data_IF_548672484368
#
_entry.id   IF_548672484368
#
_cell.length_a   1.000
_cell.length_b   1.000
_cell.length_c   1.000
_cell.angle_alpha   90.00
_cell.angle_beta   90.00
_cell.angle_gamma   90.00
#
_symmetry.space_group_name_H-M   'P 1'
#
loop_
_entity.id
_entity.type
_entity.pdbx_description
1 polymer ?
#
# COMPACT_ATOMS: atom_id res chain seq x y z
N UNK A 1 16.76 -1.02 -9.09
CA UNK A 1 15.55 -0.75 -8.15
C UNK A 1 14.30 0.07 -9.16
N UNK A 2 14.41 0.32 -10.38
CA UNK A 2 13.72 1.21 -10.78
C UNK A 2 11.78 0.17 -10.69
N UNK A 3 11.90 -0.95 -11.30
CA UNK A 3 11.38 -2.19 -11.15
C UNK A 3 10.20 -1.96 -10.10
N UNK A 4 11.22 -2.41 -8.46
CA UNK A 4 10.85 -2.57 -7.60
C UNK A 4 9.76 -1.29 -6.68
N UNK A 5 10.33 0.08 -6.79
CA UNK A 5 9.65 0.82 -6.87
C UNK A 5 8.25 1.14 -7.43
N UNK A 6 8.31 1.25 -8.37
CA UNK A 6 7.12 0.87 -9.21
C UNK A 6 5.94 -0.41 -8.53
N UNK A 7 6.48 -1.29 -8.74
CA UNK A 7 5.68 -2.53 -7.99
C UNK A 7 4.99 -1.78 -6.81
N UNK A 8 6.20 -1.40 -5.82
CA UNK A 8 5.87 -1.01 -4.31
C UNK A 8 4.42 0.12 -4.54
N UNK A 9 4.81 0.85 -5.09
CA UNK A 9 3.57 2.04 -5.43
C UNK A 9 2.28 1.58 -5.74
N UNK A 10 2.42 0.55 -6.84
CA UNK A 10 1.44 -0.49 -7.36
C UNK A 10 0.25 -0.84 -6.34
N UNK A 11 1.78 -1.65 -5.09
CA UNK A 11 1.20 -2.63 -4.36
C UNK A 11 0.62 -1.48 -3.33
N UNK A 12 1.13 -0.49 -2.82
CA UNK A 12 0.21 0.63 -1.72
C UNK A 12 -0.95 1.14 -2.69
N UNK A 13 -1.08 1.06 -4.33
CA UNK A 13 -2.39 1.87 -4.17
C UNK A 13 -3.38 0.83 -3.85
N UNK A 14 -3.12 -0.71 -4.72
CA UNK A 14 -4.03 -1.65 -4.36
C UNK A 14 -4.65 -1.95 -3.18
N UNK A 15 -3.41 -2.01 -2.36
CA UNK A 15 -3.54 -1.77 -0.66
C UNK A 15 -4.50 -1.40 -0.14
N UNK A 16 -4.34 0.19 -0.73
CA UNK A 16 -5.50 1.19 -0.38
C UNK A 16 -6.95 0.83 -0.45
N UNK A 17 -7.35 0.58 -2.22
CA UNK A 17 -8.17 0.19 -2.75
C UNK A 17 -9.21 -0.70 -1.76
N UNK A 18 -7.84 -2.06 -1.42
CA UNK A 18 -8.94 -3.32 -0.75
C UNK A 18 -8.99 -3.28 0.62
N UNK A 19 -8.49 -2.21 1.17
CA UNK A 19 -8.58 -1.79 2.65
C UNK A 19 -9.66 -0.61 3.08
N UNK A 20 -10.20 0.44 2.01
CA UNK A 20 -10.90 0.99 1.82
C UNK A 20 -11.73 0.75 1.51
N UNK A 21 -12.30 -0.34 1.00
CA UNK A 21 -13.35 -1.20 0.56
C UNK A 21 -13.76 -2.25 1.96
N UNK A 22 -12.76 -2.83 2.21
CA UNK A 22 -12.90 -4.00 3.55
C UNK A 22 -13.29 -3.01 4.86
N UNK A 23 -13.01 -1.92 4.76
CA UNK A 23 -13.43 -1.40 6.31
C UNK A 23 -15.03 -0.52 5.83
N UNK A 24 -15.17 0.39 4.60
CA UNK A 24 -16.78 0.90 4.27
C UNK A 24 -17.29 -0.70 4.56
N UNK A 25 -17.04 -1.79 4.08
CA UNK A 25 -18.72 -2.78 4.33
C UNK A 25 -17.70 -3.51 5.74
N UNK A 26 -17.63 -3.18 6.75
CA UNK A 26 -16.99 -4.15 7.83
C UNK A 26 -16.61 -5.59 7.70
N UNK A 27 -15.91 -5.62 6.78
CA UNK A 27 -15.11 -7.06 6.58
C UNK A 27 -13.81 -7.24 6.91
N UNK A 28 -12.99 -5.99 7.42
CA UNK A 28 -12.02 -6.13 7.60
C UNK A 28 -11.37 -4.65 9.20
N UNK A 29 -10.82 -4.99 10.02
CA UNK A 29 -10.55 -3.65 11.07
C UNK A 29 -8.77 -3.51 10.19
N UNK A 30 -8.93 -2.65 10.64
CA UNK A 30 -7.28 -1.99 9.96
C UNK A 30 -6.49 -2.29 11.57
N UNK A 31 -5.63 -2.74 11.61
CA UNK A 31 -4.40 -2.81 12.59
C UNK A 31 -3.91 -1.80 12.80
N UNK A 32 -3.39 -0.79 11.96
CA UNK A 32 -2.15 0.03 11.88
C UNK A 32 -2.50 1.15 12.28
N UNK A 33 -2.60 1.60 14.11
CA UNK A 33 -3.20 2.85 14.75
C UNK A 33 -3.45 4.05 14.02
N UNK A 34 -2.29 4.59 12.96
CA UNK A 34 -1.94 6.05 12.63
C UNK A 34 -2.88 5.80 11.25
N UNK A 35 -3.47 4.57 10.38
CA UNK A 35 -4.06 4.57 9.40
C UNK A 35 -5.42 4.67 9.81
N UNK A 36 -5.48 3.72 10.97
CA UNK A 36 -7.00 3.76 11.49
C UNK A 36 -7.33 5.13 12.29
N UNK A 37 -6.84 5.88 12.84
CA UNK A 37 -7.42 7.73 13.13
C UNK A 37 -7.77 8.12 11.80
N UNK A 38 -6.19 8.16 10.84
CA UNK A 38 -6.66 8.87 9.48
C UNK A 38 -7.75 8.22 8.86
N UNK A 39 -8.45 7.41 8.99
CA UNK A 39 -9.77 6.36 8.47
C UNK A 39 -10.83 7.59 9.25
N UNK A 40 -10.80 7.16 10.73
CA UNK A 40 -12.08 7.64 11.79
C UNK A 40 -12.10 9.27 11.25
N UNK A 41 -10.90 10.04 11.04
CA UNK A 41 -11.28 11.44 11.13
C UNK A 41 -11.53 11.56 9.68
N UNK A 42 -11.81 10.79 8.09
CA UNK A 42 -12.77 10.80 6.92
C UNK A 42 -12.11 9.69 6.25
N UNK A 43 -12.68 8.52 5.85
CA UNK A 43 -12.55 7.48 4.88
C UNK A 43 -11.52 8.17 3.53
N UNK A 44 -12.21 9.41 2.85
CA UNK A 44 -11.41 9.28 1.91
C UNK A 44 -9.72 10.13 1.89
N UNK A 45 -9.95 10.55 3.32
CA UNK A 45 -8.25 10.82 3.62
C UNK A 45 -7.22 9.73 3.71
N UNK A 46 -7.99 8.35 3.50
CA UNK A 46 -7.21 7.11 3.73
C UNK A 46 -6.41 6.95 2.34
N UNK A 47 -7.30 7.54 1.60
CA UNK A 47 -7.35 7.10 0.40
C UNK A 47 -6.22 7.98 -0.40
N UNK A 48 -6.65 9.69 0.11
CA UNK A 48 -6.05 10.53 -0.80
C UNK A 48 -3.88 10.51 0.20
N UNK A 49 -3.78 9.93 1.14
CA UNK A 49 -2.93 9.69 1.81
C UNK A 49 -1.97 8.50 1.32
N UNK A 50 -2.76 7.18 0.71
CA UNK A 50 -2.22 6.42 -0.23
C UNK A 50 -1.78 6.43 -1.47
N UNK A 51 -2.22 7.81 -2.39
CA UNK A 51 -2.51 7.92 -3.82
C UNK A 51 -0.89 8.88 -3.49
N UNK A 52 -0.67 9.78 -2.10
CA UNK A 52 0.20 10.75 -2.09
C UNK A 52 1.54 9.93 -1.99
N UNK A 53 1.31 8.70 -1.42
CA UNK A 53 2.49 7.99 -0.99
C UNK A 53 3.01 7.24 -2.37
N UNK A 54 1.93 6.91 -3.16
CA UNK A 54 2.29 5.65 -4.63
C UNK A 54 2.89 7.24 -5.20
N UNK A 55 2.09 7.85 -5.53
CA UNK A 55 2.87 9.26 -6.53
C UNK A 55 4.32 9.52 -5.94
N UNK A 56 4.90 10.09 -4.42
CA UNK A 56 5.87 9.84 -4.15
C UNK A 56 6.66 9.03 -4.16
N UNK A 57 6.47 7.48 -4.47
CA UNK A 57 7.66 7.06 -4.35
C UNK A 57 7.92 6.35 -6.29
N UNK A 58 7.03 6.81 -7.09
CA UNK A 58 6.81 6.89 -8.16
C UNK A 58 7.73 8.21 -8.69
N UNK A 59 7.74 9.19 -7.93
CA UNK A 59 8.25 10.30 -8.44
C UNK A 59 9.69 9.99 -8.11
N UNK A 60 9.90 9.26 -6.94
CA UNK A 60 11.50 9.41 -6.06
C UNK A 60 12.03 8.43 -7.31
N UNK A 61 11.79 7.56 -7.95
CA UNK A 61 11.92 6.41 -9.11
C UNK A 61 12.00 6.79 -9.98
N UNK A 62 11.15 8.04 -10.26
CA UNK A 62 11.62 8.85 -11.83
C UNK A 62 12.53 9.87 -11.93
N UNK A 63 12.64 10.61 -10.60
CA UNK A 63 14.13 11.42 -10.83
C UNK A 63 15.07 10.87 -10.51
N UNK A 64 15.45 9.78 -10.44
CA UNK A 64 16.19 8.72 -9.31
C UNK A 64 16.72 9.37 -8.39
N UNK A 65 16.21 10.27 -7.47
CA UNK A 65 17.01 10.14 -6.47
C UNK A 65 17.28 9.17 -5.15
N UNK A 66 16.75 7.89 -5.42
CA UNK A 66 16.86 7.06 -4.83
C UNK A 66 18.34 6.43 -5.50
N UNK A 67 19.36 6.14 -3.98
CA UNK A 67 20.15 5.59 -4.96
C UNK A 67 20.46 3.75 -4.93
N UNK A 68 20.70 3.27 -5.83
CA UNK A 68 20.62 1.82 -5.87
C UNK A 68 21.90 0.96 -5.11
N UNK A 69 21.64 1.54 -4.16
CA UNK A 69 22.99 0.69 -3.11
C UNK A 69 22.18 -0.78 -2.84
N UNK A 70 23.12 -1.71 -2.54
CA UNK A 70 22.67 -3.02 -2.06
C UNK A 70 21.82 -3.30 -0.69
N UNK A 71 22.18 -2.34 0.20
CA UNK A 71 21.17 -2.28 1.33
C UNK A 71 19.38 -1.89 1.05
N UNK A 72 19.45 -0.54 0.38
CA UNK A 72 18.14 0.36 -0.14
C UNK A 72 17.39 -1.25 -0.63
N UNK A 73 17.97 -1.32 -1.90
CA UNK A 73 17.77 -2.62 -2.78
C UNK A 73 16.76 -3.86 -1.93
N UNK A 74 17.78 -4.63 -0.97
CA UNK A 74 17.32 -5.62 0.05
C UNK A 74 15.80 -4.56 0.86
N UNK A 75 15.80 -3.56 1.12
CA UNK A 75 14.72 -3.18 1.71
C UNK A 75 13.62 -3.18 1.10
N UNK A 76 14.08 -2.64 0.22
CA UNK A 76 12.90 -2.34 -1.12
C UNK A 76 12.14 -3.73 -1.52
N UNK A 77 13.30 -4.88 -1.54
CA UNK A 77 12.59 -6.75 -2.13
C UNK A 77 12.04 -6.87 -1.12
N UNK A 78 12.70 -6.33 0.44
CA UNK A 78 11.63 -7.04 1.70
C UNK A 78 9.93 -6.05 1.69
N UNK A 79 9.92 -4.65 1.62
CA UNK A 79 8.87 -3.78 1.63
C UNK A 79 7.84 -4.66 0.56
N UNK A 80 8.24 -4.91 -0.45
CA UNK A 80 7.77 -5.71 -1.56
C UNK A 80 7.12 -6.94 -0.87
N UNK A 81 7.91 -8.34 -0.50
CA UNK A 81 6.76 -9.33 -0.62
C UNK A 81 6.55 -9.54 1.02
N UNK A 82 6.26 -8.15 1.65
CA UNK A 82 5.24 -7.94 2.86
C UNK A 82 4.39 -7.28 2.12
N UNK A 83 4.44 -6.32 1.39
CA UNK A 83 3.31 -5.80 1.14
C UNK A 83 2.39 -6.39 0.26
N UNK A 84 2.77 -7.77 -0.67
CA UNK A 84 1.98 -8.52 -1.77
C UNK A 84 1.39 -9.35 -0.88
N UNK A 85 2.31 -9.60 0.13
CA UNK A 85 1.88 -10.89 1.84
C UNK A 85 0.23 -10.21 1.83
N UNK A 86 0.37 -8.77 2.13
CA UNK A 86 -0.76 -8.46 2.96
C UNK A 86 -1.87 -8.34 1.62
N UNK A 87 -1.52 -7.82 0.42
CA UNK A 87 -2.48 -7.65 -0.70
C UNK A 87 -3.49 -9.18 -0.73
N UNK A 88 -2.84 -9.96 -0.76
CA UNK A 88 -3.32 -11.31 -0.76
C UNK A 88 -3.91 -11.52 0.69
N UNK A 89 -3.64 -11.83 1.76
CA UNK A 89 -4.28 -11.88 3.12
C UNK A 89 -5.95 -10.64 3.03
N UNK A 90 -5.74 -9.60 2.40
CA UNK A 90 -6.59 -8.54 1.92
C UNK A 90 -7.91 -9.31 0.73
N UNK A 91 -7.50 -9.75 -0.12
CA UNK A 91 -7.95 -10.25 -1.35
C UNK A 91 -8.70 -11.71 -0.47
N UNK A 92 -8.00 -12.83 0.25
CA UNK A 92 -8.68 -13.57 0.76
C UNK A 92 -9.63 -13.56 1.53
N UNK A 93 -9.58 -12.28 2.21
CA UNK A 93 -10.60 -11.81 3.20
C UNK A 93 -12.27 -11.20 2.48
N UNK A 94 -11.74 -10.47 1.41
CA UNK A 94 -12.41 -9.95 0.36
C UNK A 94 -13.68 -10.82 -0.52
N UNK A 95 -12.77 -11.67 -1.22
CA UNK A 95 -13.23 -12.65 -2.39
C UNK A 95 -14.72 -13.53 -1.83
N UNK A 96 -14.84 -13.65 -0.77
CA UNK A 96 -15.59 -14.39 -0.23
C UNK A 96 -17.15 -13.59 0.36
N UNK A 97 -17.17 -12.37 -0.22
CA UNK A 97 -18.25 -11.27 -0.13
C UNK A 97 -18.39 -10.87 -1.73
N UNK A 98 -17.69 -11.12 -2.55
CA UNK A 98 -17.86 -10.39 -3.78
C UNK A 98 -18.72 -11.56 -4.91
N UNK A 99 -17.89 -12.91 -4.24
CA UNK A 99 -18.69 -14.17 -5.12
C UNK A 99 -19.73 -14.66 -4.57
#
# INVERSE_FOLDING_TARGET
MKVILYYLALLNLLDGAVTYLGLQHNMITEANPLMDAIYEAGPHWFLILKVALSVILYGLNFTGAVPDGKGIRKLAMFAVILYTGVCVLHSLWIIPFVL
#
